data_IF_581441309252
#
_entry.id   IF_581441309252
#
_cell.length_a   1.000
_cell.length_b   1.000
_cell.length_c   1.000
_cell.angle_alpha   90.00
_cell.angle_beta   90.00
_cell.angle_gamma   90.00
#
_symmetry.space_group_name_H-M   'P 1'
#
loop_
_entity.id
_entity.type
_entity.pdbx_description
1 polymer ?
#
# COMPACT_ATOMS: atom_id res chain seq x y z
N UNK A 1 -4.35 22.39 -6.64
CA UNK A 1 -3.38 21.54 -7.11
C UNK A 1 -3.46 20.11 -6.57
N UNK A 2 -3.15 18.98 -7.37
CA UNK A 2 -3.41 17.38 -6.55
C UNK A 2 -1.75 17.61 -6.04
N UNK A 3 -1.50 16.46 -4.70
CA UNK A 3 -0.20 17.30 -3.82
C UNK A 3 0.54 15.27 -4.11
N UNK A 4 1.57 15.11 -4.62
CA UNK A 4 1.60 13.90 -5.02
C UNK A 4 2.87 13.94 -4.59
N UNK A 5 3.30 12.25 -3.83
CA UNK A 5 4.86 12.32 -3.73
C UNK A 5 5.16 11.01 -4.71
N UNK A 6 6.59 11.09 -4.97
CA UNK A 6 7.04 10.35 -5.52
C UNK A 6 8.22 9.79 -4.90
N UNK A 7 8.57 8.41 -5.42
CA UNK A 7 10.33 7.89 -4.83
C UNK A 7 11.09 7.98 -5.64
N UNK A 8 12.08 7.90 -5.78
CA UNK A 8 13.61 8.27 -6.54
C UNK A 8 13.40 6.55 -6.90
N UNK A 9 13.57 5.76 -6.16
CA UNK A 9 14.35 4.15 -6.72
C UNK A 9 13.06 3.91 -7.51
N UNK A 10 12.05 4.40 -7.59
CA UNK A 10 10.48 3.65 -8.50
C UNK A 10 10.53 5.07 -10.12
N UNK A 11 11.60 5.60 -10.23
CA UNK A 11 11.52 6.02 -11.45
C UNK A 11 11.18 5.67 -13.24
N UNK A 12 11.66 4.22 -13.31
CA UNK A 12 11.54 3.56 -14.25
C UNK A 12 10.34 2.93 -14.57
N UNK A 13 9.13 3.58 -13.54
CA UNK A 13 7.42 3.43 -14.04
C UNK A 13 6.69 4.10 -13.08
N UNK A 14 5.41 4.98 -14.03
CA UNK A 14 4.86 6.12 -13.26
C UNK A 14 4.16 5.17 -12.30
N UNK A 15 4.05 6.11 -11.29
CA UNK A 15 3.63 5.78 -9.69
C UNK A 15 3.75 7.39 -8.97
N UNK A 16 2.86 7.57 -7.86
CA UNK A 16 2.91 8.40 -7.01
C UNK A 16 2.32 7.89 -5.85
N UNK A 17 2.08 8.75 -4.65
CA UNK A 17 1.15 8.35 -3.57
C UNK A 17 0.54 9.80 -3.50
N UNK A 18 -0.90 9.81 -3.11
CA UNK A 18 -1.58 11.32 -3.59
C UNK A 18 -1.94 11.33 -1.86
N UNK A 19 -2.02 12.81 -1.81
CA UNK A 19 -2.57 13.36 -0.39
C UNK A 19 -4.20 13.28 -0.70
N UNK A 20 -4.66 13.83 0.54
CA UNK A 20 -6.49 14.62 0.29
C UNK A 20 -6.50 15.87 -0.58
N UNK A 21 -5.74 16.51 -0.98
CA UNK A 21 -6.05 17.75 -1.63
C UNK A 21 -5.86 17.58 -3.23
N UNK A 22 -6.69 18.37 -3.76
CA UNK A 22 -6.73 18.84 -4.87
C UNK A 22 -7.68 18.39 -5.77
N UNK A 23 -8.81 17.55 -5.38
CA UNK A 23 -9.96 17.08 -5.48
C UNK A 23 -10.91 17.48 -5.61
N UNK A 24 -12.23 17.18 -5.94
CA UNK A 24 -13.62 17.60 -5.99
C UNK A 24 -14.55 17.44 -5.54
N UNK A 25 -14.49 16.87 -4.44
CA UNK A 25 -15.33 16.56 -3.10
C UNK A 25 -15.73 17.37 -2.70
N UNK A 26 -16.36 17.20 -1.22
CA UNK A 26 -16.79 18.35 -0.29
C UNK A 26 -17.01 17.82 0.83
N UNK A 27 -17.39 18.62 1.87
CA UNK A 27 -17.99 18.26 2.86
C UNK A 27 -16.59 17.55 4.39
N UNK A 28 -16.98 16.22 4.61
CA UNK A 28 -16.15 15.56 5.11
C UNK A 28 -14.99 14.50 4.32
N UNK A 29 -15.40 15.02 2.55
CA UNK A 29 -14.74 13.87 1.99
C UNK A 29 -13.76 15.26 1.28
N UNK A 30 -13.45 16.21 1.57
CA UNK A 30 -12.41 17.21 1.06
C UNK A 30 -11.38 16.70 1.13
N UNK A 31 -11.08 16.87 -0.17
CA UNK A 31 -11.51 17.04 -1.48
C UNK A 31 -10.95 15.47 -2.27
N UNK A 32 -9.92 15.22 -2.24
CA UNK A 32 -9.43 13.64 -3.56
C UNK A 32 -9.80 12.76 -2.74
N UNK A 33 -11.35 12.61 -2.29
CA UNK A 33 -11.76 10.96 -1.86
C UNK A 33 -11.89 9.84 -3.16
N UNK A 34 -11.06 8.88 -3.34
CA UNK A 34 -10.85 8.45 -4.35
C UNK A 34 -11.91 6.90 -4.09
N UNK A 35 -12.61 6.83 -2.98
CA UNK A 35 -12.79 5.55 -2.25
C UNK A 35 -14.75 5.76 -2.43
N UNK A 36 -14.88 4.39 -3.07
CA UNK A 36 -16.42 3.94 -3.12
C UNK A 36 -16.94 3.48 -1.81
N UNK A 37 -16.17 3.30 -1.53
CA UNK A 37 -16.90 2.94 0.06
C UNK A 37 -17.61 3.94 1.04
N UNK A 38 -17.64 5.53 0.39
CA UNK A 38 -17.90 6.22 1.15
C UNK A 38 -19.45 6.47 0.75
N UNK A 39 -20.02 7.39 1.70
CA UNK A 39 -21.28 8.13 0.93
C UNK A 39 -21.18 8.81 0.04
N UNK A 40 -19.56 9.74 -0.27
CA UNK A 40 -19.93 10.78 -1.30
C UNK A 40 -20.08 10.27 -2.44
N UNK A 41 -20.92 11.19 -3.44
CA UNK A 41 -21.34 11.39 -4.54
C UNK A 41 -20.29 10.62 -5.75
N UNK A 42 -20.48 9.06 -6.28
CA UNK A 42 -19.61 8.51 -7.39
C UNK A 42 -19.51 9.37 -8.55
N UNK A 43 -20.27 10.73 -8.73
CA UNK A 43 -19.44 11.28 -9.92
C UNK A 43 -18.66 12.17 -9.39
N UNK A 44 -18.37 12.72 -7.97
CA UNK A 44 -16.81 13.29 -7.71
C UNK A 44 -16.06 12.37 -7.16
N UNK A 45 -15.77 10.95 -6.89
CA UNK A 45 -15.03 9.85 -6.95
C UNK A 45 -14.54 9.43 -8.25
N UNK A 46 -15.11 9.23 -9.38
CA UNK A 46 -14.46 9.14 -10.87
C UNK A 46 -13.94 10.18 -11.43
N UNK A 47 -14.57 11.58 -11.14
CA UNK A 47 -14.10 12.81 -11.38
C UNK A 47 -12.17 12.70 -11.00
N UNK A 48 -12.38 12.22 -8.97
CA UNK A 48 -10.68 12.81 -8.21
C UNK A 48 -10.07 11.50 -9.00
N UNK A 49 -10.28 10.47 -9.25
CA UNK A 49 -9.91 8.92 -10.08
C UNK A 49 -9.26 9.71 -11.75
N UNK A 50 -9.95 10.38 -12.20
CA UNK A 50 -9.43 10.57 -13.44
C UNK A 50 -8.31 11.81 -13.46
N UNK A 51 -8.49 12.92 -12.33
CA UNK A 51 -7.42 13.56 -11.88
C UNK A 51 -6.28 13.19 -11.23
N UNK A 52 -6.32 12.01 -10.46
CA UNK A 52 -5.13 10.95 -10.53
C UNK A 52 -4.46 10.58 -11.84
N UNK A 53 -5.34 9.62 -12.23
CA UNK A 53 -4.51 8.73 -13.66
C UNK A 53 -4.62 10.32 -14.77
N UNK A 54 -4.87 11.64 -14.47
CA UNK A 54 -4.28 12.84 -15.02
C UNK A 54 -3.11 13.18 -14.53
N UNK A 55 -2.18 13.02 -13.37
CA UNK A 55 -1.83 13.56 -13.22
C UNK A 55 -0.23 12.68 -13.48
N UNK A 56 -0.93 11.02 -13.11
CA UNK A 56 0.05 10.49 -13.62
C UNK A 56 0.64 9.80 -14.90
N UNK A 57 -0.18 10.60 -15.90
CA UNK A 57 -0.03 10.57 -17.11
C UNK A 57 -0.43 9.17 -17.76
N UNK A 58 -1.09 8.72 -17.52
CA UNK A 58 -2.00 7.71 -17.45
C UNK A 58 -3.26 7.59 -17.94
N UNK A 59 -4.04 8.60 -17.92
CA UNK A 59 -5.47 8.60 -18.83
C UNK A 59 -5.70 7.58 -19.74
N UNK A 60 -7.05 7.33 -19.37
CA UNK A 60 -7.98 6.49 -20.24
C UNK A 60 -7.33 4.68 -19.88
N UNK A 61 -5.75 4.63 -19.15
CA UNK A 61 -5.77 3.16 -18.32
C UNK A 61 -6.61 2.35 -17.59
N UNK A 62 -6.40 1.52 -17.20
CA UNK A 62 -7.53 0.90 -16.35
C UNK A 62 -6.84 0.65 -15.41
N UNK A 63 -7.14 1.07 -14.12
CA UNK A 63 -6.12 0.99 -12.70
C UNK A 63 -7.30 0.18 -11.96
N UNK A 64 -7.01 -1.09 -11.41
CA UNK A 64 -7.63 -1.93 -10.66
C UNK A 64 -7.22 -1.81 -9.15
N UNK A 65 -7.91 -1.70 -8.44
CA UNK A 65 -8.43 -0.66 -6.80
C UNK A 65 -8.60 -2.82 -6.14
N UNK A 66 -8.50 -3.21 -5.18
CA UNK A 66 -8.69 -4.38 -4.44
C UNK A 66 -9.98 -4.13 -3.60
N UNK A 67 -10.29 -5.24 -2.94
CA UNK A 67 -11.56 -4.89 -1.82
C UNK A 67 -10.88 -5.16 -0.66
N UNK A 68 -10.01 -4.14 0.03
CA UNK A 68 -9.39 -4.17 1.15
C UNK A 68 -10.04 -4.48 2.44
N UNK A 69 -9.25 -5.23 3.13
CA UNK A 69 -10.49 -5.80 3.99
C UNK A 69 -8.89 -5.88 5.28
N UNK A 70 -8.06 -5.84 5.48
CA UNK A 70 -6.65 -5.42 6.28
C UNK A 70 -5.87 -7.51 6.64
N UNK A 71 -6.63 -7.55 5.29
CA UNK A 71 -6.16 -9.28 5.55
C UNK A 71 -4.49 -9.42 5.02
N UNK A 72 -4.26 -10.77 4.64
CA UNK A 72 -2.61 -10.67 4.20
C UNK A 72 -3.00 -11.46 2.83
N UNK A 73 -4.31 -11.48 2.49
CA UNK A 73 -4.38 -11.93 0.69
C UNK A 73 -3.90 -10.81 -0.38
N UNK A 74 -2.92 -11.83 -1.20
CA UNK A 74 -2.66 -10.55 -2.88
C UNK A 74 -3.41 -11.74 -3.58
N UNK A 75 -3.32 -10.87 -4.39
CA UNK A 75 -4.03 -11.01 -6.09
C UNK A 75 -2.95 -10.76 -7.01
N UNK A 76 -2.72 -11.75 -8.05
CA UNK A 76 -2.17 -11.37 -9.55
C UNK A 76 -2.89 -11.47 -10.60
N UNK A 77 -2.78 -10.57 -11.04
CA UNK A 77 -3.72 -10.16 -12.48
C UNK A 77 -3.03 -10.58 -13.45
N UNK A 78 -3.60 -11.32 -14.18
CA UNK A 78 -3.09 -11.93 -15.51
C UNK A 78 -3.79 -11.34 -16.92
N UNK A 79 -3.54 -12.21 -17.66
CA UNK A 79 -4.85 -11.57 -19.25
C UNK A 79 -5.60 -12.59 -19.04
N UNK A 80 -5.73 -13.79 -18.20
CA UNK A 80 -6.97 -14.83 -17.62
C UNK A 80 -7.41 -14.28 -16.79
N UNK A 81 -6.96 -13.29 -15.77
CA UNK A 81 -7.89 -12.66 -14.44
C UNK A 81 -9.68 -12.12 -14.83
N UNK A 82 -10.35 -12.76 -14.49
CA UNK A 82 -11.87 -12.22 -13.92
C UNK A 82 -11.80 -10.79 -13.32
N UNK A 83 -11.55 -9.58 -13.53
CA UNK A 83 -11.08 -8.58 -12.69
C UNK A 83 -12.79 -8.49 -11.80
N UNK A 84 -13.62 -9.26 -12.52
CA UNK A 84 -15.46 -8.63 -11.46
C UNK A 84 -14.96 -10.02 -10.25
N UNK A 85 -14.94 -10.89 -10.50
CA UNK A 85 -14.41 -12.33 -8.98
C UNK A 85 -13.13 -11.73 -8.11
N UNK A 86 -12.21 -11.30 -8.62
CA UNK A 86 -11.15 -10.41 -7.97
C UNK A 86 -11.66 -9.45 -6.96
N UNK A 87 -12.38 -8.40 -7.73
CA UNK A 87 -12.81 -7.24 -7.13
C UNK A 87 -13.72 -7.58 -6.00
N UNK A 88 -14.15 -8.54 -5.77
CA UNK A 88 -15.32 -9.13 -4.63
C UNK A 88 -14.68 -10.17 -3.39
N UNK A 89 -13.48 -10.49 -3.72
CA UNK A 89 -12.45 -10.76 -2.58
C UNK A 89 -11.52 -10.18 -1.54
N UNK A 90 -11.56 -10.67 -0.81
CA UNK A 90 -10.87 -9.34 0.30
C UNK A 90 -9.21 -9.84 -0.32
N UNK A 91 -8.89 -8.45 -0.94
CA UNK A 91 -7.57 -8.52 -1.09
C UNK A 91 -6.85 -7.25 -0.55
N UNK A 92 -5.50 -7.21 0.03
CA UNK A 92 -4.79 -5.91 0.12
C UNK A 92 -3.43 -5.58 -0.61
N UNK A 93 -3.15 -7.13 -1.30
CA UNK A 93 -2.02 -6.50 -2.14
C UNK A 93 -2.20 -7.25 -3.65
N UNK A 94 -1.92 -6.59 -4.32
CA UNK A 94 -2.23 -6.51 -6.33
C UNK A 94 -0.65 -6.63 -6.76
N UNK A 95 -0.46 -7.57 -7.47
CA UNK A 95 0.39 -7.87 -8.52
C UNK A 95 -0.13 -7.62 -9.84
N UNK A 96 1.23 -7.32 -10.82
CA UNK A 96 0.79 -7.29 -12.26
C UNK A 96 2.10 -7.29 -12.91
N UNK A 97 2.39 -7.86 -14.36
CA UNK A 97 3.37 -7.29 -15.31
C UNK A 97 2.58 -6.80 -16.83
N UNK A 98 1.25 -6.55 -16.54
CA UNK A 98 0.09 -6.72 -17.86
C UNK A 98 0.31 -4.78 -18.35
N UNK A 99 0.98 -4.53 -19.53
CA UNK A 99 1.13 -3.06 -19.61
C UNK A 99 -0.32 -2.17 -19.85
N UNK A 100 -0.58 -1.43 -19.57
CA UNK A 100 -2.11 -0.22 -19.62
C UNK A 100 -2.79 -1.19 -18.59
N UNK A 101 -2.31 -1.76 -17.51
CA UNK A 101 -2.63 -1.74 -16.30
C UNK A 101 -2.37 -1.56 -15.41
N UNK A 102 -3.06 -0.41 -14.14
CA UNK A 102 -2.30 0.14 -13.15
C UNK A 102 -2.70 -0.61 -11.69
N UNK A 103 -1.86 -1.16 -11.02
CA UNK A 103 -2.71 -0.88 -9.61
C UNK A 103 -2.79 -0.09 -8.22
N UNK A 104 -3.50 -0.22 -7.80
CA UNK A 104 -3.28 1.22 -6.75
C UNK A 104 -4.56 0.58 -5.74
N UNK A 105 -4.13 1.16 -4.37
CA UNK A 105 -4.40 1.05 -3.19
C UNK A 105 -5.00 2.30 -2.57
N UNK A 106 -5.72 2.18 -1.31
CA UNK A 106 -6.38 3.17 -0.94
C UNK A 106 -6.17 3.34 0.38
N UNK A 107 -5.53 3.71 1.10
CA UNK A 107 -5.07 4.72 2.78
C UNK A 107 -5.76 5.66 3.48
N UNK A 108 -6.24 5.53 4.61
CA UNK A 108 -6.20 6.44 5.31
C UNK A 108 -5.12 6.20 7.00
N UNK A 109 -4.22 6.55 7.44
CA UNK A 109 -3.37 5.95 8.20
C UNK A 109 -2.63 4.96 7.88
N UNK A 110 -3.09 3.82 7.33
CA UNK A 110 -2.61 2.46 6.45
C UNK A 110 -1.27 2.74 6.06
N UNK A 111 -0.35 2.10 5.98
CA UNK A 111 1.04 2.22 5.25
C UNK A 111 0.83 1.75 3.64
N UNK A 112 0.88 2.79 2.57
CA UNK A 112 1.02 2.62 1.62
C UNK A 112 2.21 1.70 0.88
N UNK A 113 2.45 0.91 0.39
CA UNK A 113 3.43 0.47 -0.28
C UNK A 113 3.61 -0.11 -1.96
N UNK A 114 4.52 0.61 -2.99
CA UNK A 114 4.56 0.72 -4.11
C UNK A 114 5.68 0.13 -4.10
N UNK A 115 5.47 -1.11 -5.48
CA UNK A 115 6.91 -2.05 -5.44
C UNK A 115 6.96 -2.35 -7.10
N UNK A 116 8.49 -2.32 -7.32
CA UNK A 116 8.71 -2.65 -9.03
C UNK A 116 9.65 -3.54 -9.69
N UNK A 117 9.62 -4.75 -10.17
CA UNK A 117 10.97 -5.04 -10.51
C UNK A 117 11.00 -5.14 -12.12
N UNK A 118 12.35 -4.21 -12.41
CA UNK A 118 12.41 -3.99 -14.00
C UNK A 118 12.65 -4.65 -15.26
N UNK A 119 13.03 -6.33 -14.56
CA UNK A 119 13.50 -6.71 -15.88
C UNK A 119 12.50 -7.87 -16.14
N UNK A 120 11.60 -8.01 -14.97
CA UNK A 120 10.14 -8.63 -15.77
C UNK A 120 8.93 -7.93 -15.80
N UNK A 121 9.29 -6.72 -15.44
CA UNK A 121 8.11 -5.83 -15.53
C UNK A 121 7.07 -5.30 -14.32
N UNK A 122 6.69 -6.48 -13.51
CA UNK A 122 5.96 -6.43 -12.02
C UNK A 122 6.05 -4.74 -11.71
N UNK A 123 4.90 -4.93 -10.86
CA UNK A 123 4.31 -3.97 -10.20
C UNK A 123 3.51 -4.56 -9.42
N UNK A 124 3.83 -4.07 -7.69
CA UNK A 124 2.80 -4.57 -6.97
C UNK A 124 2.31 -3.29 -6.10
N UNK A 125 1.30 -3.30 -5.53
CA UNK A 125 1.00 -2.48 -4.43
C UNK A 125 0.01 -3.10 -3.25
N UNK A 126 0.74 -2.65 -2.34
CA UNK A 126 0.13 -3.39 -1.30
C UNK A 126 -0.98 -2.37 0.12
N UNK A 127 -1.51 -2.47 0.68
CA UNK A 127 -2.23 -2.00 1.70
C UNK A 127 -1.46 -2.45 3.01
N UNK A 128 -0.94 -2.07 3.46
CA UNK A 128 -0.34 -2.51 4.84
C UNK A 128 -1.02 -1.71 6.21
N UNK A 129 -2.12 -2.26 6.83
CA UNK A 129 -2.55 -1.55 7.82
C UNK A 129 -1.61 -2.87 9.36
N UNK A 130 -2.01 -2.70 10.18
CA UNK A 130 -1.58 -3.33 11.33
C UNK A 130 -1.81 -5.10 11.39
N UNK A 131 -2.86 -5.45 11.00
CA UNK A 131 -3.68 -6.70 10.84
C UNK A 131 -2.84 -7.52 9.96
N UNK A 132 -3.26 -6.71 8.91
CA UNK A 132 -1.85 -7.62 7.64
C UNK A 132 -0.89 -7.72 7.61
N UNK A 133 -0.58 -6.39 8.14
CA UNK A 133 1.41 -6.10 8.49
C UNK A 133 1.83 -7.75 9.66
N UNK A 134 0.87 -7.91 10.19
CA UNK A 134 1.40 -9.13 11.27
C UNK A 134 0.78 -10.45 10.73
N UNK A 135 -0.11 -10.40 10.13
CA UNK A 135 -0.42 -11.53 9.26
C UNK A 135 0.39 -12.14 8.15
N UNK A 136 0.88 -11.08 7.79
CA UNK A 136 2.27 -11.34 6.47
C UNK A 136 1.65 -11.26 5.11
N UNK A 137 1.36 -9.89 4.97
CA UNK A 137 0.81 -9.24 3.95
C UNK A 137 2.35 -8.85 3.00
N UNK A 138 3.18 -8.69 3.25
CA UNK A 138 4.27 -8.60 2.80
C UNK A 138 5.09 -9.75 2.35
N UNK A 139 4.77 -10.72 3.58
CA UNK A 139 6.27 -11.57 2.99
C UNK A 139 4.92 -12.69 1.90
N UNK A 140 3.12 -12.44 2.18
CA UNK A 140 3.03 -13.31 0.83
C UNK A 140 3.08 -12.42 -0.29
N UNK A 141 3.15 -11.23 -0.24
CA UNK A 141 3.36 -10.30 -1.47
C UNK A 141 4.89 -11.09 -2.07
N UNK A 142 5.95 -10.73 -1.54
CA UNK A 142 7.04 -11.66 -1.63
C UNK A 142 7.23 -12.51 -2.16
N UNK A 143 6.62 -14.04 -1.64
CA UNK A 143 6.01 -15.40 -2.09
C UNK A 143 5.76 -15.12 -3.41
N UNK A 144 4.69 -14.42 -3.25
CA UNK A 144 3.79 -14.64 -4.70
C UNK A 144 4.62 -13.99 -5.94
N UNK A 145 5.52 -13.17 -6.07
CA UNK A 145 6.26 -12.92 -7.05
C UNK A 145 7.60 -13.95 -7.13
N UNK A 146 7.80 -14.60 -5.97
CA UNK A 146 8.92 -15.54 -6.11
C UNK A 146 8.05 -16.77 -6.76
N UNK A 147 6.89 -16.90 -6.76
CA UNK A 147 6.34 -17.44 -7.40
C UNK A 147 5.94 -17.80 -9.06
N UNK A 148 6.01 -16.55 -9.37
CA UNK A 148 5.90 -15.97 -10.53
C UNK A 148 7.73 -15.75 -11.33
N UNK A 149 8.26 -16.16 -10.30
CA UNK A 149 9.79 -16.35 -11.08
C UNK A 149 10.98 -14.89 -10.94
N UNK A 150 10.16 -14.00 -10.32
CA UNK A 150 10.72 -12.62 -10.02
C UNK A 150 12.13 -13.15 -9.11
N UNK A 151 13.28 -12.23 -9.14
CA UNK A 151 14.33 -12.16 -7.92
C UNK A 151 14.03 -11.13 -7.41
N UNK A 152 13.44 -11.32 -5.88
CA UNK A 152 12.83 -10.27 -5.21
C UNK A 152 14.04 -9.59 -4.58
N UNK A 153 15.10 -10.08 -4.84
CA UNK A 153 16.35 -8.89 -4.25
C UNK A 153 16.68 -7.31 -5.39
N UNK A 154 16.22 -8.04 -6.57
CA UNK A 154 16.28 -6.88 -7.56
C UNK A 154 14.87 -5.94 -7.51
N UNK A 155 13.74 -6.22 -6.50
CA UNK A 155 12.77 -5.23 -6.69
C UNK A 155 13.48 -3.97 -5.64
N UNK A 156 12.69 -2.63 -6.41
CA UNK A 156 12.60 -1.41 -5.59
C UNK A 156 11.09 -1.38 -4.57
N UNK A 157 11.38 -0.99 -3.48
CA UNK A 157 9.81 -0.42 -2.82
C UNK A 157 10.08 0.86 -2.24
N UNK A 158 8.42 1.62 -2.41
CA UNK A 158 8.58 3.00 -2.01
C UNK A 158 7.29 2.79 -0.59
N UNK A 159 7.78 2.97 0.32
CA UNK A 159 6.77 3.19 1.88
C UNK A 159 6.19 5.04 1.48
N UNK A 160 5.02 4.86 1.19
CA UNK A 160 4.55 6.11 1.16
C UNK A 160 3.87 6.69 2.32
N UNK A 161 3.13 7.78 2.44
CA UNK A 161 2.82 8.57 3.98
C UNK A 161 1.83 7.46 4.52
N UNK A 162 2.37 7.63 5.66
CA UNK A 162 1.34 6.74 6.71
C UNK A 162 1.13 7.46 7.89
N UNK A 163 0.50 7.21 9.11
CA UNK A 163 0.22 7.16 10.12
C UNK A 163 1.91 6.95 11.13
N UNK A 164 2.52 8.33 11.45
CA UNK A 164 4.00 8.44 12.72
C UNK A 164 3.62 7.95 13.97
N UNK A 165 4.88 7.46 13.66
CA UNK A 165 4.90 6.58 15.20
C UNK A 165 4.33 7.53 16.56
N UNK A 166 4.51 8.68 16.53
CA UNK A 166 4.04 9.87 17.75
C UNK A 166 2.99 10.22 16.95
N UNK A 167 1.73 9.27 16.45
CA UNK A 167 0.75 9.88 16.77
C UNK A 167 0.36 8.20 16.49
N UNK A 168 0.66 7.57 16.72
CA UNK A 168 0.56 5.60 16.28
C UNK A 168 0.55 5.02 18.04
N UNK A 169 -0.70 5.86 19.08
CA UNK A 169 -0.60 5.05 20.12
C UNK A 169 -1.70 4.16 20.42
N UNK A 170 -0.85 2.82 20.86
CA UNK A 170 -1.78 1.82 20.89
C UNK A 170 -1.59 1.28 22.62
N UNK A 171 -2.54 0.74 22.96
CA UNK A 171 -2.70 0.08 24.25
C UNK A 171 -1.77 -1.20 24.73
N UNK A 172 -1.83 -1.55 25.94
CA UNK A 172 -0.43 -2.55 25.76
C UNK A 172 -1.04 -4.33 25.33
N UNK A 173 -2.53 -4.63 25.47
CA UNK A 173 -3.17 -6.08 24.84
C UNK A 173 -2.39 -5.75 23.10
N UNK A 174 -2.63 -4.59 22.29
CA UNK A 174 -2.34 -4.63 21.30
C UNK A 174 -0.35 -4.91 20.86
N UNK A 175 0.13 -4.22 21.97
CA UNK A 175 1.59 -4.79 22.42
C UNK A 175 1.75 -6.02 23.04
N UNK A 176 1.05 -6.54 23.78
CA UNK A 176 0.83 -8.44 23.96
C UNK A 176 0.64 -9.00 22.85
N UNK A 177 -0.15 -8.88 22.02
CA UNK A 177 -0.38 -9.38 20.58
C UNK A 177 0.66 -9.47 19.86
N UNK A 178 1.14 -8.71 19.35
CA UNK A 178 2.68 -8.55 19.01
C UNK A 178 3.77 -9.79 19.29
N UNK A 179 4.06 -9.38 20.73
CA UNK A 179 5.52 -10.09 21.89
C UNK A 179 4.98 -11.29 21.66
N UNK A 180 3.30 -11.28 21.73
CA UNK A 180 3.05 -13.17 21.69
C UNK A 180 2.93 -14.06 20.28
N UNK A 181 3.24 -13.35 19.30
CA UNK A 181 3.24 -13.53 18.32
C UNK A 181 5.01 -13.49 17.53
N UNK A 182 5.79 -12.86 17.89
CA UNK A 182 7.02 -13.07 18.23
C UNK A 182 7.15 -12.05 18.77
N UNK A 183 8.32 -12.42 20.22
CA UNK A 183 9.04 -11.86 21.21
C UNK A 183 10.03 -10.62 20.52
N UNK A 184 10.37 -10.72 19.79
CA UNK A 184 10.92 -9.65 18.68
C UNK A 184 10.61 -8.64 18.39
N UNK A 185 9.13 -8.80 18.31
CA UNK A 185 8.15 -7.24 17.61
C UNK A 185 8.17 -6.25 18.97
N UNK A 186 8.68 -6.78 19.90
CA UNK A 186 8.69 -5.60 21.08
C UNK A 186 9.36 -4.15 20.77
N UNK A 187 10.76 -4.52 20.13
CA UNK A 187 11.49 -3.23 19.45
C UNK A 187 10.87 -2.38 18.83
N UNK A 188 9.73 -2.46 17.77
CA UNK A 188 8.72 -1.55 17.26
C UNK A 188 7.58 -0.96 18.09
N UNK A 189 7.94 -1.32 19.63
CA UNK A 189 7.33 -0.20 20.39
C UNK A 189 7.61 0.84 20.91
N UNK A 190 7.63 1.77 20.99
CA UNK A 190 8.26 3.30 21.81
C UNK A 190 7.22 3.10 23.00
N UNK A 191 8.01 3.10 24.15
CA UNK A 191 7.09 3.45 25.69
C UNK A 191 7.52 5.22 26.12
N UNK A 192 6.37 5.88 26.23
CA UNK A 192 6.49 7.17 26.61
C UNK A 192 5.55 7.55 27.29
N UNK A 193 5.97 8.48 28.21
CA UNK A 193 5.20 8.59 29.73
C UNK A 193 3.59 7.53 29.94
N UNK A 194 3.89 6.66 30.11
CA UNK A 194 3.21 5.02 30.40
C UNK A 194 2.24 5.14 29.25
N UNK A 195 2.50 5.36 28.16
CA UNK A 195 1.60 4.92 26.20
C UNK A 195 2.75 4.40 25.81
N UNK A 196 2.14 3.42 24.92
CA UNK A 196 2.91 2.94 23.37
C UNK A 196 2.46 3.44 22.42
N UNK A 197 3.73 3.45 22.01
CA UNK A 197 3.84 4.14 20.22
C UNK A 197 3.81 3.18 18.85
N UNK A 198 3.44 1.92 18.16
CA UNK A 198 4.16 1.54 17.59
C UNK A 198 4.43 2.37 16.27
N UNK A 199 5.75 1.65 15.58
CA UNK A 199 6.39 1.93 14.25
C UNK A 199 5.49 1.07 13.49
N UNK A 200 5.07 1.41 13.10
CA UNK A 200 4.74 0.56 11.41
C UNK A 200 5.40 0.60 9.89
N UNK A 201 6.04 1.84 10.10
CA UNK A 201 6.89 2.09 9.16
C UNK A 201 8.01 1.24 9.37
N UNK A 202 8.90 0.77 10.79
CA UNK A 202 10.33 -0.04 10.76
C UNK A 202 9.87 -1.52 10.99
N UNK A 203 8.21 -1.83 11.27
CA UNK A 203 7.95 -2.61 11.12
C UNK A 203 7.85 -3.34 9.65
N UNK A 204 7.33 -2.68 8.78
CA UNK A 204 7.00 -3.19 7.65
C UNK A 204 8.38 -3.58 6.96
N UNK A 205 9.21 -2.57 7.01
CA UNK A 205 10.90 -2.66 6.44
C UNK A 205 11.42 -3.92 6.81
N UNK A 206 11.09 -3.47 8.58
CA UNK A 206 11.79 -5.21 8.66
C UNK A 206 11.25 -6.70 8.09
N UNK A 207 10.51 -6.75 7.45
CA UNK A 207 9.45 -7.93 7.28
C UNK A 207 9.79 -7.50 5.77
N UNK A 208 10.24 -6.98 4.82
CA UNK A 208 11.17 -6.59 3.62
C UNK A 208 12.96 -7.01 3.78
N UNK A 209 13.30 -6.56 4.93
CA UNK A 209 14.32 -6.88 5.07
C UNK A 209 14.95 -8.45 5.17
N UNK A 210 14.02 -9.36 6.06
CA UNK A 210 13.94 -10.70 6.17
C UNK A 210 14.06 -11.37 4.49
N UNK A 211 13.50 -10.90 3.64
CA UNK A 211 13.66 -11.50 2.48
C UNK A 211 14.65 -11.17 1.59
N UNK A 212 15.50 -10.19 2.18
CA UNK A 212 16.96 -9.75 1.30
C UNK A 212 16.19 -8.66 0.85
N UNK A 213 15.41 -8.07 0.76
CA UNK A 213 14.89 -6.50 0.07
C UNK A 213 15.25 -5.51 0.48
N UNK A 214 16.76 -4.71 0.02
CA UNK A 214 16.76 -3.83 0.99
C UNK A 214 16.73 -2.58 0.37
N UNK A 215 16.67 -2.40 -0.81
CA UNK A 215 16.01 -1.27 -1.63
C UNK A 215 14.84 -0.59 -1.70
N UNK A 216 15.09 0.12 -0.34
CA UNK A 216 13.61 0.35 0.45
C UNK A 216 13.88 2.31 0.21
N UNK A 217 13.19 2.86 -0.43
CA UNK A 217 12.53 4.26 -0.32
C UNK A 217 11.46 4.56 1.23
N UNK A 218 11.79 4.90 2.21
CA UNK A 218 10.65 5.26 3.11
C UNK A 218 10.55 7.09 2.81
N UNK A 219 9.50 7.68 2.32
CA UNK A 219 9.18 8.67 2.07
C UNK A 219 9.30 9.41 3.78
N UNK A 220 8.96 8.61 4.69
CA UNK A 220 9.14 9.46 5.56
C UNK A 220 7.78 10.67 5.97
N UNK A 221 6.70 10.61 5.62
CA UNK A 221 5.69 11.43 5.47
C UNK A 221 4.52 11.21 5.96
#
# INVERSE_FOLDING_TARGET
MINMFKSKKLQSVRHGFFGRSGGVSTGLYSSLNLSEKTTDRKANIYANRALVMDELDISGQKVFFPNQQHTSNVAVIDKKTDFEKVSHKPVDAVITNLKGIGVGILTADCCPILAHESESGFILAIHAGWKGALAGICENSLNSLEGLGVDIRKISVAIGPTISTKCYEVQSDFVEGFVKTDSSFEKFFIKKDGNYFFDLTLFIESRFNLFGVYDIDNLGL
#
